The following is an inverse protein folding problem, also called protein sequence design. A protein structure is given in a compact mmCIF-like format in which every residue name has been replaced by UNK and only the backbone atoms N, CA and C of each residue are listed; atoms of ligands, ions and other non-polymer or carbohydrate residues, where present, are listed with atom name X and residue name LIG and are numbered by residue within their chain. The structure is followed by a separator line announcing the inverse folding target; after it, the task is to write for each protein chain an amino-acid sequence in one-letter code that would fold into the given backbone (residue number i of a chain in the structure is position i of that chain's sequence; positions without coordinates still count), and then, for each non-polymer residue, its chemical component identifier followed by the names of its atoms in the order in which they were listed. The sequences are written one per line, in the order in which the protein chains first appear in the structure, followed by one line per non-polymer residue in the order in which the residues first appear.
data_IF_335957375749
#
_entry.id   IF_335957375749
#
_cell.length_a   1.000
_cell.length_b   1.000
_cell.length_c   1.000
_cell.angle_alpha   90.00
_cell.angle_beta   90.00
_cell.angle_gamma   90.00
#
_symmetry.space_group_name_H-M   'P 1'
#
loop_
_entity.id
_entity.type
_entity.pdbx_description
1 polymer ?
#
# COMPACT_ATOMS: atom_id res chain seq x y z
N UNK A 1 7.23 -12.06 -1.42
CA UNK A 1 6.85 -11.68 -0.41
C UNK A 1 7.11 -12.84 0.94
N UNK A 2 6.04 -13.59 0.40
CA UNK A 2 5.99 -14.91 1.04
C UNK A 2 7.42 -16.02 1.30
N UNK A 3 8.35 -15.92 0.23
CA UNK A 3 9.80 -16.43 0.48
C UNK A 3 10.57 -15.24 1.25
N UNK A 4 10.58 -14.23 0.68
CA UNK A 4 11.10 -13.34 1.90
C UNK A 4 10.97 -13.33 3.25
N UNK A 5 9.87 -12.77 3.57
CA UNK A 5 9.19 -12.95 5.20
C UNK A 5 9.61 -14.55 5.60
N UNK A 6 9.68 -15.74 4.72
CA UNK A 6 10.23 -16.87 5.58
C UNK A 6 11.23 -17.07 5.73
N UNK A 7 12.26 -16.61 4.78
CA UNK A 7 13.35 -16.28 4.81
C UNK A 7 14.02 -15.65 5.85
N UNK A 8 14.03 -14.17 6.02
CA UNK A 8 14.13 -13.58 7.26
C UNK A 8 13.43 -14.02 8.47
N UNK A 9 12.48 -14.68 8.53
CA UNK A 9 12.08 -15.48 9.85
C UNK A 9 13.21 -16.45 10.61
N UNK A 10 13.31 -17.22 9.15
CA UNK A 10 14.29 -18.19 9.61
C UNK A 10 15.59 -18.25 10.02
N UNK A 11 15.70 -16.92 10.06
CA UNK A 11 17.14 -16.13 10.23
C UNK A 11 17.50 -16.05 12.27
N UNK A 12 15.28 -15.94 12.77
CA UNK A 12 15.28 -15.84 13.98
C UNK A 12 15.30 -14.39 14.26
N UNK A 13 15.39 -13.62 12.89
CA UNK A 13 15.40 -11.95 13.13
C UNK A 13 13.88 -11.49 13.66
N UNK A 14 13.99 -10.13 14.42
CA UNK A 14 12.45 -9.37 14.13
C UNK A 14 12.25 -8.80 12.72
N UNK A 15 11.40 -8.82 12.59
CA UNK A 15 10.84 -8.42 11.09
C UNK A 15 9.75 -7.27 11.44
N UNK A 16 10.37 -5.53 10.63
CA UNK A 16 9.63 -4.37 10.97
C UNK A 16 9.07 -4.76 9.40
N UNK A 17 7.58 -4.02 9.11
CA UNK A 17 7.35 -3.59 7.86
C UNK A 17 7.54 -1.77 7.99
N UNK A 18 8.19 -0.97 7.69
CA UNK A 18 8.40 0.00 8.03
C UNK A 18 7.98 1.56 7.03
N UNK A 19 7.56 1.29 6.17
CA UNK A 19 6.86 2.22 5.09
C UNK A 19 5.80 1.69 4.18
N UNK A 20 4.88 1.37 4.63
CA UNK A 20 3.44 0.47 3.96
C UNK A 20 2.84 1.78 2.83
N UNK A 21 2.34 1.10 1.70
CA UNK A 21 1.81 1.98 1.23
C UNK A 21 1.78 1.19 0.15
N UNK A 22 0.20 1.04 -0.96
CA UNK A 22 -0.36 0.76 -1.93
C UNK A 22 -0.31 1.32 -3.11
N UNK A 23 -0.05 1.61 -4.04
CA UNK A 23 0.02 2.38 -5.39
C UNK A 23 -1.44 1.44 -6.02
N UNK A 24 -2.59 2.20 -6.67
CA UNK A 24 -3.70 1.34 -7.06
C UNK A 24 -3.03 2.10 -8.73
N UNK A 25 -1.15 2.30 -8.98
CA UNK A 25 -1.30 1.78 -10.35
C UNK A 25 0.10 0.80 -10.57
N UNK A 26 0.20 -0.01 -11.62
CA UNK A 26 1.40 -0.59 -12.13
C UNK A 26 2.06 0.15 -11.42
N UNK A 27 2.97 -0.58 -10.81
CA UNK A 27 4.87 -0.63 -10.33
C UNK A 27 5.50 -0.28 -11.70
N UNK A 28 5.95 1.18 -11.66
CA UNK A 28 7.14 1.79 -12.50
C UNK A 28 8.04 2.15 -11.14
N UNK A 29 9.33 2.04 -12.09
CA UNK A 29 10.84 1.74 -11.29
C UNK A 29 11.36 3.22 -11.32
N UNK A 30 11.33 4.01 -12.39
CA UNK A 30 11.85 5.18 -13.30
C UNK A 30 10.53 6.39 -12.66
N UNK A 31 11.57 7.52 -12.80
CA UNK A 31 10.36 8.07 -12.78
C UNK A 31 10.31 8.96 -14.06
N UNK A 32 9.09 9.26 -14.73
CA UNK A 32 8.93 9.59 -15.92
C UNK A 32 7.91 10.81 -16.48
N UNK A 33 8.00 11.77 -17.72
CA UNK A 33 6.32 12.13 -17.31
C UNK A 33 5.20 11.64 -18.06
N UNK A 34 4.35 12.76 -17.03
CA UNK A 34 3.01 12.34 -17.33
C UNK A 34 2.68 12.27 -18.74
N UNK A 35 1.57 11.33 -19.22
CA UNK A 35 1.35 11.19 -20.65
C UNK A 35 0.00 11.33 -20.15
N UNK A 36 -1.10 11.06 -21.58
CA UNK A 36 -2.29 11.67 -21.44
C UNK A 36 -3.45 10.23 -20.57
N UNK A 37 -2.81 9.46 -20.43
CA UNK A 37 -3.79 8.28 -19.43
C UNK A 37 -3.43 8.39 -18.42
N UNK A 38 -2.43 9.26 -17.50
CA UNK A 38 -2.28 9.94 -16.09
C UNK A 38 -3.13 10.56 -15.67
N UNK A 39 -3.64 11.73 -17.09
CA UNK A 39 -4.59 12.75 -16.13
C UNK A 39 -5.83 12.06 -15.69
N UNK A 40 -6.04 11.30 -16.04
CA UNK A 40 -7.76 10.48 -15.06
C UNK A 40 -7.22 9.99 -13.71
N UNK A 41 -6.81 10.44 -12.19
CA UNK A 41 -6.80 10.26 -11.00
C UNK A 41 -7.56 9.60 -10.33
N UNK A 42 -8.71 9.51 -10.79
CA UNK A 42 -10.32 8.92 -10.37
C UNK A 42 -9.48 7.79 -9.49
N UNK A 43 -10.43 7.65 -8.33
CA UNK A 43 -10.49 6.47 -7.59
C UNK A 43 -11.69 5.67 -7.59
N UNK A 44 -11.76 5.00 -9.23
CA UNK A 44 -12.53 4.50 -9.34
C UNK A 44 -12.80 2.82 -8.93
N UNK A 45 -13.75 2.54 -8.96
CA UNK A 45 -13.86 1.01 -8.74
C UNK A 45 -12.83 -0.14 -8.56
N UNK A 46 -12.70 -0.27 -10.05
CA UNK A 46 -11.30 -1.23 -10.74
C UNK A 46 -10.14 -0.89 -9.59
N UNK A 47 -9.65 0.52 -9.32
CA UNK A 47 -8.98 1.04 -8.64
C UNK A 47 -8.94 0.28 -6.97
N UNK A 48 -10.06 0.45 -6.78
CA UNK A 48 -10.41 0.46 -5.12
C UNK A 48 -10.06 -1.69 -5.02
N UNK A 49 -10.86 -2.04 -6.59
CA UNK A 49 -10.85 -3.44 -5.81
C UNK A 49 -9.39 -3.91 -6.14
N UNK A 50 -8.58 -3.50 -6.76
CA UNK A 50 -6.93 -3.78 -7.21
C UNK A 50 -6.23 -3.92 -5.70
N UNK A 51 -6.94 -2.46 -5.07
CA UNK A 51 -6.07 -2.18 -3.76
C UNK A 51 -6.51 -2.55 -2.50
N UNK A 52 -8.03 -3.17 -2.64
CA UNK A 52 -8.52 -4.09 -1.63
C UNK A 52 -7.39 -5.46 -1.97
N UNK A 53 -7.55 -6.19 -2.93
CA UNK A 53 -6.71 -7.71 -2.81
C UNK A 53 -5.59 -7.51 -2.46
N UNK A 54 -4.62 -6.29 -2.69
CA UNK A 54 -3.32 -6.16 -2.48
C UNK A 54 -3.07 -6.06 -0.91
N UNK A 55 -4.43 -5.34 -0.01
CA UNK A 55 -3.86 -5.12 1.04
C UNK A 55 -4.52 -6.30 1.75
N UNK A 56 -5.43 -7.26 1.31
CA UNK A 56 -5.84 -8.54 2.02
C UNK A 56 -4.68 -9.38 1.94
N UNK A 57 -4.12 -9.46 1.02
CA UNK A 57 -3.00 -10.72 0.51
C UNK A 57 -1.85 -9.96 1.67
N UNK A 58 -1.75 -8.99 1.59
CA UNK A 58 -0.17 -8.45 2.44
C UNK A 58 -0.43 -8.44 4.21
N UNK A 59 -1.87 -8.07 4.27
CA UNK A 59 -2.15 -8.54 5.60
C UNK A 59 -2.40 -10.69 6.04
N UNK A 60 -2.90 -11.04 5.13
CA UNK A 60 -2.88 -12.26 5.25
C UNK A 60 -1.47 -13.04 5.64
N UNK A 61 -0.57 -12.63 4.60
CA UNK A 61 0.46 -12.67 5.35
C UNK A 61 1.42 -12.28 6.39
N UNK A 62 1.17 -11.20 6.40
CA UNK A 62 1.34 -10.36 7.84
C UNK A 62 0.94 -11.42 9.24
N UNK A 63 -0.34 -11.78 8.80
CA UNK A 63 -0.76 -12.70 10.03
C UNK A 63 -0.31 -14.20 10.01
N UNK A 64 0.22 -14.33 9.12
CA UNK A 64 0.97 -15.95 8.60
C UNK A 64 2.65 -15.63 9.43
N UNK A 65 2.84 -14.71 9.27
CA UNK A 65 4.20 -14.81 10.08
C UNK A 65 4.25 -13.40 11.38
N UNK A 66 3.41 -13.64 11.86
CA UNK A 66 3.12 -12.62 13.23
C UNK A 66 4.15 -12.91 14.73
N UNK A 67 4.44 -14.30 14.36
CA UNK A 67 5.45 -14.57 15.41
C UNK A 67 6.91 -13.84 15.29
N UNK A 68 7.06 -13.28 13.68
CA UNK A 68 8.52 -12.91 13.56
C UNK A 68 8.21 -11.18 12.99
N UNK A 69 6.92 -10.92 13.03
CA UNK A 69 6.56 -9.65 12.73
C UNK A 69 6.80 -8.80 13.76
N UNK A 70 6.95 -7.80 14.06
CA UNK A 70 6.78 -6.82 15.75
C UNK A 70 6.24 -5.54 15.46
N UNK A 71 6.19 -4.50 14.00
CA UNK A 71 5.20 -3.66 13.67
C UNK A 71 5.33 -4.02 12.18
N UNK A 72 4.35 -2.75 11.78
CA UNK A 72 3.42 -2.26 10.52
C UNK A 72 3.60 -0.90 10.54
N UNK A 73 4.18 -0.18 9.84
CA UNK A 73 4.31 1.51 10.40
C UNK A 73 3.81 1.97 8.79
N UNK A 74 2.65 2.16 8.56
CA UNK A 74 2.23 2.74 7.28
C UNK A 74 2.98 4.29 6.78
N UNK A 75 3.48 4.62 5.42
CA UNK A 75 4.04 5.82 5.29
C UNK A 75 3.44 7.21 4.91
N UNK A 76 2.50 7.11 5.70
CA UNK A 76 1.74 8.09 6.12
C UNK A 76 -0.01 7.86 6.73
N UNK A 77 -0.32 9.15 7.14
CA UNK A 77 -2.21 8.71 7.72
C UNK A 77 -3.29 8.50 6.43
N UNK A 78 -3.10 9.50 5.41
CA UNK A 78 -4.20 9.85 4.85
C UNK A 78 -3.90 10.08 3.31
N UNK A 79 -4.84 9.64 2.20
CA UNK A 79 -4.83 10.05 1.09
C UNK A 79 -4.77 11.94 0.71
N UNK A 80 -4.28 12.71 2.03
CA UNK A 80 -4.50 13.64 1.74
C UNK A 80 -3.21 14.34 0.86
N UNK A 81 -1.88 13.49 1.00
CA UNK A 81 -0.47 13.92 0.56
C UNK A 81 0.08 12.71 0.69
N UNK A 82 0.68 12.40 -0.51
CA UNK A 82 1.51 11.27 -0.57
C UNK A 82 2.40 11.32 -1.10
N UNK A 83 3.86 10.83 -0.93
CA UNK A 83 4.71 10.58 -2.10
C UNK A 83 4.45 10.77 -3.20
N UNK A 84 3.91 9.44 -3.13
CA UNK A 84 3.60 8.70 -4.63
C UNK A 84 2.23 9.32 -5.15
N UNK A 85 1.83 10.57 -4.44
CA UNK A 85 1.23 11.51 -5.56
C UNK A 85 2.24 12.57 -7.02
N UNK A 86 3.86 12.44 -6.60
CA UNK A 86 4.85 12.78 -7.07
C UNK A 86 5.76 11.71 -7.76
N UNK A 87 5.48 10.62 -7.62
CA UNK A 87 6.31 9.75 -8.16
C UNK A 87 5.93 8.55 -8.38
N UNK A 88 6.20 7.70 -9.60
CA UNK A 88 7.05 7.81 -10.65
C UNK A 88 6.32 9.18 -11.16
N UNK A 89 5.03 9.33 -11.50
CA UNK A 89 4.73 10.37 -12.19
C UNK A 89 4.72 11.68 -11.27
N UNK A 90 4.81 12.96 -11.72
CA UNK A 90 4.35 13.74 -10.76
C UNK A 90 2.80 14.69 -11.14
N UNK A 91 2.61 14.78 -9.65
CA UNK A 91 0.77 15.27 -9.67
C UNK A 91 0.13 14.22 -9.84
N UNK A 92 0.02 12.98 -10.06
CA UNK A 92 -0.73 11.71 -10.86
C UNK A 92 -1.24 11.54 -8.76
N UNK A 93 -2.48 11.58 -8.84
CA UNK A 93 -2.98 11.49 -7.46
C UNK A 93 -3.08 9.70 -7.22
N UNK A 94 -2.24 9.18 -6.11
CA UNK A 94 -2.14 7.72 -5.68
C UNK A 94 -3.07 7.10 -5.16
N UNK A 95 -3.62 7.67 -4.04
CA UNK A 95 -4.56 6.89 -2.77
C UNK A 95 -4.02 5.86 -2.05
N UNK A 96 -3.11 5.66 -1.86
CA UNK A 96 -1.96 4.59 -1.31
C UNK A 96 -2.45 4.14 -0.22
N UNK A 97 -3.38 4.62 0.65
CA UNK A 97 -3.33 4.66 1.98
C UNK A 97 -4.85 4.31 2.91
N UNK A 98 -5.06 3.69 3.95
CA UNK A 98 -6.15 3.54 4.80
C UNK A 98 -7.49 4.45 4.82
N UNK A 99 -7.22 6.02 4.98
CA UNK A 99 -7.92 7.01 5.02
C UNK A 99 -8.08 7.48 3.87
N UNK A 100 -8.98 8.04 3.38
CA UNK A 100 -9.08 8.95 2.45
C UNK A 100 -8.84 10.61 2.48
N UNK A 101 -8.72 11.29 1.44
CA UNK A 101 -8.73 12.65 1.61
C UNK A 101 -9.05 13.63 2.70
N UNK A 102 -10.31 13.07 3.18
CA UNK A 102 -11.27 13.32 4.45
C UNK A 102 -11.20 13.18 5.79
N UNK A 103 -10.30 12.16 6.03
CA UNK A 103 -9.77 11.12 6.91
C UNK A 103 -10.56 10.37 7.08
N UNK A 104 -11.66 10.05 6.48
CA UNK A 104 -12.76 8.81 6.53
C UNK A 104 -11.55 7.57 6.14
N UNK A 105 -12.46 6.41 6.74
CA UNK A 105 -11.96 4.99 6.25
C UNK A 105 -12.59 4.52 4.76
N UNK A 106 -11.33 4.18 4.27
CA UNK A 106 -11.56 3.76 3.21
C UNK A 106 -12.03 2.08 3.31
N UNK A 107 -12.35 1.66 2.12
CA UNK A 107 -12.71 -0.11 2.28
C UNK A 107 -11.77 -0.81 2.78
N UNK A 108 -10.54 -0.45 2.07
CA UNK A 108 -8.94 -1.25 2.48
C UNK A 108 -8.75 -1.36 4.20
N UNK A 109 -9.22 -0.46 5.20
CA UNK A 109 -9.26 -0.10 6.05
C UNK A 109 -9.59 -1.69 7.23
N UNK A 110 -10.64 -1.92 6.27
CA UNK A 110 -11.29 -3.59 6.79
C UNK A 110 -10.39 -4.39 6.42
N UNK A 111 -9.77 -4.67 5.46
CA UNK A 111 -9.13 -5.57 5.43
C UNK A 111 -7.86 -5.83 5.85
N UNK A 112 -7.57 -4.53 6.77
CA UNK A 112 -6.20 -4.10 7.57
C UNK A 112 -6.74 -4.96 9.11
N UNK A 113 -7.80 -4.69 9.70
CA UNK A 113 -8.35 -4.19 11.09
C UNK A 113 -9.22 -5.64 11.46
N UNK A 114 -9.36 -6.41 9.97
CA UNK A 114 -10.30 -8.16 10.78
C UNK A 114 -9.36 -8.90 10.51
N UNK A 115 -9.47 -9.39 12.16
CA UNK A 115 -8.81 -10.30 12.51
C UNK A 115 -9.77 -11.99 12.46
#
# INVERSE_FOLDING_TARGET
MDSTLREFAALGLKLQITELDISVYPKEHQARQAVKGDLDTTFNMEREQQQLAKYKMCFELFRKYKHAITGITFWNISDRHSWLDNFPVRGRKDYPLLFDRKLQRKKAYWEVVKF
#
